data_IF_113499478648
#
_entry.id   IF_113499478648
#
_cell.length_a   1.000
_cell.length_b   1.000
_cell.length_c   1.000
_cell.angle_alpha   90.00
_cell.angle_beta   90.00
_cell.angle_gamma   90.00
#
_symmetry.space_group_name_H-M   'P 1'
#
loop_
_entity.id
_entity.type
_entity.pdbx_description
1 polymer ?
#
# COMPACT_ATOMS: atom_id res chain seq x y z
N UNK A 1 2.09 27.29 -13.55
CA UNK A 1 2.02 26.15 -13.40
C UNK A 1 1.56 25.88 -12.54
N UNK A 2 0.67 24.32 -12.04
CA UNK A 2 -0.84 24.49 -11.06
C UNK A 2 0.60 23.38 -10.64
N UNK A 3 0.33 23.88 -9.15
CA UNK A 3 1.22 23.29 -7.95
C UNK A 3 0.31 21.74 -7.69
N UNK A 4 0.72 20.72 -6.96
CA UNK A 4 -0.44 19.43 -6.55
C UNK A 4 0.89 19.18 -5.10
N UNK A 5 -0.11 19.27 -4.34
CA UNK A 5 0.64 18.79 -2.77
C UNK A 5 0.40 17.47 -2.80
N UNK A 6 1.70 16.48 -2.37
CA UNK A 6 1.15 14.93 -1.98
C UNK A 6 1.39 14.78 -0.79
N UNK A 7 0.62 13.77 -0.15
CA UNK A 7 0.77 13.53 1.41
C UNK A 7 0.64 11.84 0.91
N UNK A 8 1.86 11.20 2.01
CA UNK A 8 2.01 9.60 1.69
C UNK A 8 2.40 9.02 3.00
N UNK A 9 1.58 8.14 3.02
CA UNK A 9 1.85 7.34 4.45
C UNK A 9 1.78 5.69 3.93
N UNK A 10 2.71 4.93 5.22
CA UNK A 10 2.36 3.59 5.13
C UNK A 10 2.82 3.07 6.42
N UNK A 11 1.53 1.75 6.80
CA UNK A 11 1.44 1.13 8.45
C UNK A 11 1.54 -0.44 7.92
N UNK A 12 2.04 -1.42 8.80
CA UNK A 12 1.89 -2.45 8.78
C UNK A 12 1.73 -3.13 10.72
N UNK A 13 0.82 -3.99 10.20
CA UNK A 13 0.88 -4.56 11.91
C UNK A 13 1.74 -5.69 11.56
N UNK A 14 2.98 -6.15 12.38
CA UNK A 14 3.65 -7.06 12.41
C UNK A 14 4.90 -7.18 11.47
N UNK A 15 6.08 -7.73 11.31
CA UNK A 15 7.16 -7.99 10.53
C UNK A 15 7.75 -9.63 9.98
N UNK A 16 6.35 -10.57 9.14
CA UNK A 16 5.60 -9.98 7.91
C UNK A 16 4.26 -9.86 9.10
N UNK A 17 3.47 -8.93 8.00
CA UNK A 17 2.07 -8.71 8.57
C UNK A 17 1.51 -7.96 7.42
N UNK A 18 0.03 -7.85 7.49
CA UNK A 18 -0.74 -7.45 6.95
C UNK A 18 -0.19 -5.63 6.92
N UNK A 19 -0.38 -5.22 6.24
CA UNK A 19 0.42 -3.44 5.24
C UNK A 19 -0.97 -3.14 4.77
N UNK A 20 -0.49 -1.47 4.82
CA UNK A 20 -1.18 -0.84 4.20
C UNK A 20 -0.60 0.90 3.86
N UNK A 21 -1.29 1.46 2.61
CA UNK A 21 -0.62 2.67 2.34
C UNK A 21 -1.73 3.67 1.88
N UNK A 22 -1.70 4.83 2.10
CA UNK A 22 -2.24 6.18 2.11
C UNK A 22 -1.53 6.78 1.21
N UNK A 23 -2.28 7.85 0.42
CA UNK A 23 -1.95 8.81 -0.53
C UNK A 23 -3.17 9.73 -0.46
N UNK A 24 -2.99 11.21 -0.06
CA UNK A 24 -3.44 12.43 -0.35
C UNK A 24 -3.45 13.60 -1.15
N UNK A 25 -3.86 14.03 -2.61
CA UNK A 25 -3.54 14.59 -3.31
C UNK A 25 -4.32 16.07 -2.77
N UNK A 26 -3.41 17.13 -3.26
CA UNK A 26 -4.28 18.20 -2.69
C UNK A 26 -3.78 19.11 -4.19
N UNK A 27 -4.66 19.57 -4.48
CA UNK A 27 -4.64 21.00 -5.31
C UNK A 27 -5.78 22.24 -5.09
N UNK A 28 -5.49 23.43 -4.89
CA UNK A 28 -5.85 24.27 -4.10
C UNK A 28 -7.37 23.75 -3.37
N UNK A 29 -8.55 23.97 -3.77
CA UNK A 29 -9.78 23.83 -2.77
C UNK A 29 -9.96 21.97 -3.26
N UNK A 30 -9.63 21.16 -4.04
CA UNK A 30 -9.63 20.12 -4.68
C UNK A 30 -8.53 18.80 -3.40
N UNK A 31 -9.37 17.80 -3.19
CA UNK A 31 -8.79 16.80 -2.60
C UNK A 31 -9.52 15.72 -2.93
N UNK A 32 -8.04 14.55 -3.20
CA UNK A 32 -8.45 13.11 -3.52
C UNK A 32 -7.57 12.49 -2.77
N UNK A 33 -7.97 11.52 -2.21
CA UNK A 33 -7.69 10.31 -1.11
C UNK A 33 -7.19 8.79 -2.30
N UNK A 34 -6.47 8.35 -2.18
CA UNK A 34 -6.11 6.75 -2.68
C UNK A 34 -5.27 5.83 -1.33
N UNK A 35 -5.76 4.98 -0.99
CA UNK A 35 -5.39 3.50 0.02
C UNK A 35 -5.70 2.29 -0.49
N UNK A 36 -4.36 1.50 -0.12
CA UNK A 36 -4.94 0.00 -0.46
C UNK A 36 -4.20 -0.87 0.53
N UNK A 37 -4.79 -1.93 1.06
CA UNK A 37 -4.41 -2.82 2.23
C UNK A 37 -3.65 -3.80 1.16
N UNK A 38 -2.47 -4.66 1.64
CA UNK A 38 -1.64 -5.43 1.22
C UNK A 38 -1.55 -6.40 1.90
N UNK A 39 -1.87 -7.58 2.31
CA UNK A 39 -1.42 -9.00 2.84
C UNK A 39 -0.21 -9.23 2.40
N UNK A 40 0.88 -9.04 3.13
CA UNK A 40 2.17 -9.55 2.75
C UNK A 40 1.99 -11.05 3.09
N UNK A 41 1.39 -12.02 4.34
CA UNK A 41 1.09 -13.32 4.26
C UNK A 41 0.79 -14.06 2.79
N UNK A 42 -0.33 -13.27 2.31
CA UNK A 42 -0.70 -14.03 1.07
C UNK A 42 0.50 -14.50 -0.22
N UNK A 43 1.38 -13.17 0.16
CA UNK A 43 1.87 -13.37 -1.23
C UNK A 43 3.49 -14.27 -1.10
N UNK A 44 3.97 -14.44 0.54
CA UNK A 44 4.83 -15.47 1.49
C UNK A 44 3.68 -16.68 1.09
N UNK A 45 2.96 -16.99 1.10
CA UNK A 45 2.15 -18.25 1.16
C UNK A 45 2.04 -18.89 -0.57
N UNK A 46 1.81 -18.11 -1.48
CA UNK A 46 1.61 -18.15 -2.55
C UNK A 46 3.43 -18.87 -3.44
N UNK A 47 4.44 -17.52 -2.90
CA UNK A 47 5.57 -18.16 -3.12
C UNK A 47 5.92 -19.68 -2.77
N UNK A 48 5.65 -19.74 -1.08
CA UNK A 48 5.67 -21.19 -0.60
C UNK A 48 4.95 -22.31 -1.25
N UNK A 49 3.59 -22.06 -1.71
CA UNK A 49 3.30 -23.19 -2.33
C UNK A 49 3.39 -23.67 -3.83
N UNK A 50 3.89 -22.24 -4.44
CA UNK A 50 4.24 -22.24 -6.00
C UNK A 50 6.31 -23.32 -5.76
N UNK A 51 6.58 -23.07 -4.65
CA UNK A 51 8.24 -23.49 -4.32
C UNK A 51 7.99 -25.32 -4.05
N UNK A 52 6.90 -25.68 -3.69
CA UNK A 52 6.46 -27.04 -3.05
C UNK A 52 5.87 -27.62 -4.24
N UNK A 53 5.41 -27.50 -5.47
CA UNK A 53 4.91 -28.09 -6.30
C UNK A 53 6.35 -28.08 -7.93
N UNK A 54 7.33 -27.53 -7.20
CA UNK A 54 7.97 -27.98 -7.86
C UNK A 54 9.28 -29.53 -7.45
#
# INVERSE_FOLDING_TARGET
MKHVDIYTDGACRGNPGPGGWGVLLKNNNKEKELAEVLLIQRIIRWNYWQRSRL
#
